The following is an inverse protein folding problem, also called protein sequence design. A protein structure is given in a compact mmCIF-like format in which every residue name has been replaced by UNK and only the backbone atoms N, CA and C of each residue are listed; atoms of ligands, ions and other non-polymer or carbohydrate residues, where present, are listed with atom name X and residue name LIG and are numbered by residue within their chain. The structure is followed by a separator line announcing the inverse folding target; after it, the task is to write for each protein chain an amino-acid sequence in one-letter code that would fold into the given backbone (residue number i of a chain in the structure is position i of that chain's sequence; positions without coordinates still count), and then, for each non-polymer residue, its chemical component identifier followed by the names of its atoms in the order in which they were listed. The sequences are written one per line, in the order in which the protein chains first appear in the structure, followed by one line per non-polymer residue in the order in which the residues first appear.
data_IF_682702681402
#
_entry.id   IF_682702681402
#
_cell.length_a   1.000
_cell.length_b   1.000
_cell.length_c   1.000
_cell.angle_alpha   90.00
_cell.angle_beta   90.00
_cell.angle_gamma   90.00
#
_symmetry.space_group_name_H-M   'P 1'
#
loop_
_entity.id
_entity.type
_entity.pdbx_description
1 polymer ?
#
# COMPACT_ATOMS: atom_id res chain seq x y z
N UNK A 1 20.91 -3.69 15.04
CA UNK A 1 20.28 -2.41 15.60
C UNK A 1 19.44 -2.07 14.29
N UNK A 2 18.51 -2.38 13.59
CA UNK A 2 17.67 -2.18 12.38
C UNK A 2 16.58 -0.92 12.23
N UNK A 3 17.56 0.22 13.17
CA UNK A 3 16.20 1.16 13.50
C UNK A 3 17.21 1.88 12.83
N UNK A 4 16.74 2.87 11.31
CA UNK A 4 16.81 4.60 11.27
C UNK A 4 16.18 4.46 9.68
N UNK A 5 16.67 3.79 8.77
CA UNK A 5 16.54 4.24 7.11
C UNK A 5 15.15 3.18 6.50
N UNK A 6 14.14 3.90 6.81
CA UNK A 6 12.55 4.37 6.51
C UNK A 6 11.94 5.60 6.89
N UNK A 7 12.60 6.25 7.72
CA UNK A 7 11.57 7.27 8.37
C UNK A 7 11.08 8.92 7.41
N UNK A 8 11.68 8.32 5.92
CA UNK A 8 11.49 9.18 5.24
C UNK A 8 10.34 9.74 3.64
N UNK A 9 9.60 8.54 4.25
CA UNK A 9 8.19 8.54 3.10
C UNK A 9 7.08 8.77 3.71
N UNK A 10 6.77 9.80 4.65
CA UNK A 10 5.38 9.95 4.96
C UNK A 10 4.36 8.71 6.03
N UNK A 11 4.84 9.11 7.36
CA UNK A 11 4.53 8.32 8.98
C UNK A 11 3.12 8.00 8.78
N UNK A 12 2.66 7.06 7.45
CA UNK A 12 1.27 6.57 7.85
C UNK A 12 1.02 5.50 9.30
N UNK A 13 0.45 5.86 10.13
CA UNK A 13 0.66 5.33 11.32
C UNK A 13 0.06 3.56 10.83
N UNK A 14 0.59 2.94 11.67
CA UNK A 14 1.20 1.97 11.31
C UNK A 14 -0.28 0.81 11.70
N UNK A 15 -1.51 1.46 12.18
CA UNK A 15 -2.86 0.87 11.95
C UNK A 15 -3.36 1.07 10.19
N UNK A 16 -2.76 1.62 9.91
CA UNK A 16 -3.23 2.40 8.25
C UNK A 16 -2.40 1.46 7.10
N UNK A 17 -1.02 1.29 7.87
CA UNK A 17 -0.30 0.35 7.39
C UNK A 17 -0.23 -0.85 6.99
N UNK A 18 -1.06 -1.59 7.96
CA UNK A 18 -1.68 -3.03 8.50
C UNK A 18 -2.73 -3.33 7.71
N UNK A 19 -3.86 -2.31 7.58
CA UNK A 19 -4.98 -1.68 6.91
C UNK A 19 -4.78 -2.06 5.33
N UNK A 20 -4.08 -1.15 4.82
CA UNK A 20 -3.31 -1.30 3.40
C UNK A 20 -2.76 -2.67 3.11
N UNK A 21 -2.04 -2.88 3.93
CA UNK A 21 -1.26 -4.56 3.44
C UNK A 21 -1.80 -5.96 3.11
N UNK A 22 -3.53 -5.44 4.89
CA UNK A 22 -4.20 -6.42 4.38
C UNK A 22 -5.43 -6.22 3.08
N UNK A 23 -5.75 -4.93 2.58
CA UNK A 23 -6.18 -4.88 1.25
C UNK A 23 -5.60 -5.43 0.14
N UNK A 24 -4.08 -4.93 0.09
CA UNK A 24 -3.50 -5.67 -1.08
C UNK A 24 -3.42 -7.44 -1.06
N UNK A 25 -3.09 -7.73 0.41
CA UNK A 25 -3.29 -9.09 0.07
C UNK A 25 -4.47 -9.75 -0.13
N UNK A 26 -5.68 -9.06 0.07
CA UNK A 26 -7.18 -9.71 -0.65
C UNK A 26 -6.94 -9.29 -1.54
N UNK A 27 -6.84 -8.50 -2.54
CA UNK A 27 -6.72 -8.13 -3.85
C UNK A 27 -5.56 -9.02 -4.91
N UNK A 28 -4.65 -9.20 -3.71
CA UNK A 28 -3.53 -10.60 -4.51
C UNK A 28 -4.44 -11.87 -4.62
N UNK A 29 -4.74 -12.30 -3.51
CA UNK A 29 -5.51 -13.54 -3.23
C UNK A 29 -6.56 -13.75 -4.23
N UNK A 30 -7.66 -12.42 -4.62
CA UNK A 30 -8.87 -12.69 -5.39
C UNK A 30 -8.24 -12.42 -6.83
N UNK A 31 -6.91 -13.01 -7.10
CA UNK A 31 -6.59 -12.98 -8.77
C UNK A 31 -6.29 -11.62 -9.38
N UNK A 32 -6.91 -10.29 -8.66
CA UNK A 32 -6.52 -8.95 -9.11
C UNK A 32 -4.59 -8.82 -9.67
N UNK A 33 -3.69 -9.44 -9.28
CA UNK A 33 -2.50 -9.12 -9.32
C UNK A 33 -1.83 -9.55 -10.49
N UNK A 34 -1.40 -8.78 -11.52
CA UNK A 34 -1.00 -9.43 -12.76
C UNK A 34 0.60 -9.40 -12.85
N UNK A 35 1.36 -10.10 -11.81
CA UNK A 35 2.48 -10.64 -12.08
C UNK A 35 3.61 -9.14 -11.42
N UNK A 36 3.12 -7.91 -11.76
CA UNK A 36 3.98 -6.83 -11.29
C UNK A 36 2.99 -5.29 -10.68
N UNK A 37 1.88 -5.44 -11.24
CA UNK A 37 0.98 -4.23 -10.91
C UNK A 37 -0.51 -4.36 -10.54
N UNK A 38 -1.07 -4.12 -9.72
CA UNK A 38 -2.82 -3.83 -9.73
C UNK A 38 -3.14 -3.12 -10.96
N UNK A 39 -4.67 -3.22 -11.59
CA UNK A 39 -4.90 -2.45 -12.58
C UNK A 39 -5.51 -1.13 -11.91
N UNK A 40 -6.01 0.37 -12.83
CA UNK A 40 -6.61 1.37 -12.18
C UNK A 40 -7.72 1.47 -11.62
N UNK A 41 -8.62 0.42 -11.72
CA UNK A 41 -9.79 0.17 -10.73
C UNK A 41 -9.63 -0.52 -9.45
N UNK A 42 -8.50 -1.39 -9.68
CA UNK A 42 -8.12 -1.74 -8.36
C UNK A 42 -7.58 -0.77 -7.48
N UNK A 43 -6.96 0.15 -8.16
CA UNK A 43 -5.75 1.08 -7.31
C UNK A 43 -7.27 2.13 -6.87
N UNK A 44 -8.17 1.95 -7.36
CA UNK A 44 -9.12 3.38 -7.26
C UNK A 44 -9.87 2.39 -5.67
N UNK A 45 -10.34 1.35 -6.19
CA UNK A 45 -10.85 0.28 -5.36
C UNK A 45 -10.33 0.49 -3.75
N UNK A 46 -8.90 -0.14 -3.76
CA UNK A 46 -8.20 -0.25 -2.65
C UNK A 46 -7.83 1.23 -2.09
N UNK A 47 -7.90 2.34 -2.25
CA UNK A 47 -7.89 3.65 -2.06
C UNK A 47 -8.98 4.04 -1.40
N UNK A 48 -10.42 3.35 -1.88
CA UNK A 48 -11.40 4.21 -1.17
C UNK A 48 -11.59 2.71 0.08
N UNK A 49 -11.34 1.77 0.04
CA UNK A 49 -11.50 0.78 0.94
C UNK A 49 -10.66 1.26 2.42
N UNK A 50 -9.01 2.11 1.92
CA UNK A 50 -8.16 2.32 2.78
C UNK A 50 -8.61 4.05 3.22
N UNK A 51 -9.35 4.39 2.65
CA UNK A 51 -9.87 5.46 2.92
C UNK A 51 -11.16 5.51 3.82
N UNK A 52 -11.93 4.93 3.62
CA UNK A 52 -12.64 3.73 4.47
C UNK A 52 -12.26 3.44 5.92
N UNK A 53 -11.66 2.89 5.96
CA UNK A 53 -10.85 1.80 7.17
C UNK A 53 -10.06 2.63 7.76
N UNK A 54 -9.42 3.49 7.10
CA UNK A 54 -8.36 4.67 7.69
C UNK A 54 -9.14 5.91 8.68
N UNK A 55 -10.39 6.24 7.90
CA UNK A 55 -10.72 7.35 8.03
C UNK A 55 -10.23 8.31 8.01
N UNK A 56 -9.44 7.96 6.76
CA UNK A 56 -8.44 9.25 6.13
C UNK A 56 -8.27 9.55 4.63
N UNK A 57 -8.45 10.64 4.25
CA UNK A 57 -8.47 10.68 2.45
C UNK A 57 -7.19 10.54 2.50
N UNK A 58 -7.17 9.55 1.60
CA UNK A 58 -6.02 8.85 0.39
C UNK A 58 -5.82 9.22 -0.77
N UNK A 59 -5.02 9.47 -1.58
CA UNK A 59 -5.25 9.76 -2.77
C UNK A 59 -4.47 8.44 -3.60
N UNK A 60 -5.02 7.75 -4.57
CA UNK A 60 -4.11 6.79 -5.67
C UNK A 60 -2.75 7.29 -6.01
N UNK A 61 -2.66 8.49 -5.89
CA UNK A 61 -0.59 8.95 -6.16
C UNK A 61 -0.01 8.72 -5.03
N UNK A 62 -0.63 8.48 -3.61
CA UNK A 62 0.08 8.55 -2.43
C UNK A 62 0.16 7.05 -2.14
N UNK A 63 -0.96 6.65 -2.17
CA UNK A 63 -1.25 4.64 -2.20
C UNK A 63 -0.03 3.71 -3.14
N UNK A 64 -0.17 4.38 -4.51
CA UNK A 64 0.98 3.67 -5.02
C UNK A 64 2.16 4.13 -5.14
N UNK A 65 2.66 5.58 -4.67
CA UNK A 65 4.23 5.64 -4.33
C UNK A 65 4.09 4.81 -3.00
N UNK A 66 3.43 4.46 -1.60
CA UNK A 66 3.63 3.84 -0.76
C UNK A 66 3.93 2.61 -1.21
N UNK A 67 3.17 1.88 -2.23
CA UNK A 67 3.13 0.69 -2.68
C UNK A 67 4.48 0.55 -3.62
N UNK A 68 5.07 1.24 -4.55
CA UNK A 68 6.54 1.72 -4.98
C UNK A 68 7.50 1.68 -3.99
N UNK A 69 7.45 2.33 -2.85
CA UNK A 69 8.62 2.12 -2.04
C UNK A 69 8.79 1.07 -1.29
N UNK A 70 7.67 0.38 -0.50
CA UNK A 70 7.44 -1.17 0.05
C UNK A 70 8.26 -1.70 -0.94
N UNK A 71 7.73 -1.92 -2.46
CA UNK A 71 8.60 -2.73 -3.36
C UNK A 71 10.28 -2.87 -3.67
N UNK A 72 10.79 -1.61 -3.41
CA UNK A 72 11.78 -0.76 -3.89
C UNK A 72 12.53 -1.21 -2.23
N UNK A 73 12.06 -1.44 -1.19
CA UNK A 73 12.79 -1.89 -0.02
C UNK A 73 13.07 -3.40 -0.01
N UNK A 74 11.57 -4.51 -0.36
CA UNK A 74 11.72 -5.92 -0.32
C UNK A 74 12.30 -6.49 -1.97
N UNK A 75 12.77 -5.70 -3.05
CA UNK A 75 13.23 -5.76 -3.85
C UNK A 75 14.68 -6.47 -4.06
N UNK A 76 15.50 -6.23 -2.63
CA UNK A 76 17.02 -6.73 -2.85
C UNK A 76 17.04 -8.37 -2.49
N UNK A 77 16.40 -9.03 -3.02
CA UNK A 77 16.59 -10.35 -2.44
C UNK A 77 16.11 -11.56 -3.82
#
# INVERSE_FOLDING_TARGET
MAEEETKALGAWPPRDQKIFIKLLADEVTRGNQHNVQFKRDTWKKITTDLAVASNHAYTVKQVKGKFNLHRTMHREF
#
